data_IF_867475331049
#
_entry.id   IF_867475331049
#
_cell.length_a   1.000
_cell.length_b   1.000
_cell.length_c   1.000
_cell.angle_alpha   90.00
_cell.angle_beta   90.00
_cell.angle_gamma   90.00
#
_symmetry.space_group_name_H-M   'P 1'
#
loop_
_entity.id
_entity.type
_entity.pdbx_description
1 polymer ?
#
# COMPACT_ATOMS: atom_id res chain seq x y z
N UNK A 1 24.87 10.34 -15.24
CA UNK A 1 24.48 9.98 -13.71
C UNK A 1 23.69 9.15 -14.18
N UNK A 2 23.53 7.80 -13.42
CA UNK A 2 22.73 6.67 -12.83
C UNK A 2 21.64 7.45 -12.53
N UNK A 3 20.13 7.19 -12.76
CA UNK A 3 18.88 7.77 -12.34
C UNK A 3 18.55 6.98 -11.38
N UNK A 4 18.21 7.67 -9.84
CA UNK A 4 17.61 7.10 -9.10
C UNK A 4 16.86 6.49 -9.57
N UNK A 5 16.90 5.39 -9.37
CA UNK A 5 15.96 3.87 -9.52
C UNK A 5 14.50 4.14 -8.63
N UNK A 6 13.53 5.05 -9.35
CA UNK A 6 12.70 5.28 -8.56
C UNK A 6 11.79 3.76 -7.29
N UNK A 7 11.81 4.33 -6.20
CA UNK A 7 11.45 2.58 -5.35
C UNK A 7 10.11 3.04 -5.67
N UNK A 8 9.70 2.16 -5.83
CA UNK A 8 8.17 1.90 -6.55
C UNK A 8 7.32 2.17 -5.87
N UNK A 9 7.46 2.00 -4.61
CA UNK A 9 6.53 2.26 -3.57
C UNK A 9 7.51 3.63 -1.98
N UNK A 10 7.06 4.65 -2.84
CA UNK A 10 7.61 5.93 -1.98
C UNK A 10 6.48 6.06 -0.63
N UNK A 11 5.57 5.12 -0.19
CA UNK A 11 4.52 5.41 0.86
C UNK A 11 4.53 4.27 1.52
N UNK A 12 4.24 4.37 2.84
CA UNK A 12 3.59 3.32 3.70
C UNK A 12 2.77 3.10 3.71
N UNK A 13 2.68 1.33 4.77
CA UNK A 13 1.37 0.86 4.69
C UNK A 13 0.61 1.64 5.85
N UNK A 14 0.60 2.43 6.70
CA UNK A 14 0.20 3.13 7.53
C UNK A 14 -0.42 4.44 7.11
N UNK A 15 0.40 5.12 6.10
CA UNK A 15 0.19 6.76 5.21
C UNK A 15 -1.10 5.75 4.47
N UNK A 16 -1.10 4.73 3.77
CA UNK A 16 -2.30 4.19 2.62
C UNK A 16 -3.23 4.01 3.43
N UNK A 17 -3.66 3.70 5.24
CA UNK A 17 -4.50 3.17 5.76
C UNK A 17 -5.35 4.22 6.07
N UNK A 18 -4.16 5.46 6.76
CA UNK A 18 -4.69 6.41 7.37
C UNK A 18 -5.69 7.52 6.15
N UNK A 19 -4.92 7.50 4.82
CA UNK A 19 -5.58 8.07 3.69
C UNK A 19 -7.32 7.42 3.20
N UNK A 20 -6.82 5.95 3.50
CA UNK A 20 -8.23 5.16 3.17
C UNK A 20 -9.57 5.26 4.38
N UNK A 21 -9.11 5.33 5.45
CA UNK A 21 -9.91 5.90 6.57
C UNK A 21 -10.58 7.45 6.65
N UNK A 22 -9.63 8.37 6.31
CA UNK A 22 -9.90 9.83 6.05
C UNK A 22 -11.01 9.84 4.50
N UNK A 23 -10.76 9.37 3.81
CA UNK A 23 -11.90 9.63 3.01
C UNK A 23 -13.16 8.47 3.33
N UNK A 24 -13.29 7.32 3.85
CA UNK A 24 -14.34 7.18 4.27
C UNK A 24 -15.27 7.49 5.45
N UNK A 25 -14.32 8.23 6.48
CA UNK A 25 -15.07 8.68 7.67
C UNK A 25 -15.21 10.03 7.37
N UNK A 26 -14.41 10.63 6.87
CA UNK A 26 -14.68 12.51 6.64
C UNK A 26 -15.03 13.26 5.47
N UNK A 27 -15.69 12.10 4.61
CA UNK A 27 -16.14 12.28 3.35
C UNK A 27 -15.12 13.45 2.08
N UNK A 28 -13.60 13.11 2.69
CA UNK A 28 -12.99 14.03 2.00
C UNK A 28 -13.05 13.64 0.70
N UNK A 29 -12.24 14.34 -0.39
CA UNK A 29 -11.76 14.31 -1.65
C UNK A 29 -10.33 13.27 -1.49
N UNK A 30 -10.81 12.51 -2.72
CA UNK A 30 -9.50 11.10 -2.84
C UNK A 30 -8.41 12.26 -3.21
N UNK A 31 -8.65 12.98 -4.20
CA UNK A 31 -7.18 14.73 -4.44
C UNK A 31 -6.77 14.66 -3.17
N UNK A 32 -7.19 15.53 -2.37
CA UNK A 32 -6.82 15.90 -1.08
C UNK A 32 -6.15 14.92 -0.12
N UNK A 33 -7.07 13.98 0.13
CA UNK A 33 -6.49 13.20 0.83
C UNK A 33 -4.98 12.36 0.54
N UNK A 34 -4.62 11.85 -1.00
CA UNK A 34 -3.84 12.03 -1.29
C UNK A 34 -2.73 12.75 -1.11
N UNK A 35 -2.66 13.61 -1.27
CA UNK A 35 -1.96 15.07 -1.23
C UNK A 35 -1.63 14.59 0.15
N UNK A 36 -2.65 14.88 1.26
CA UNK A 36 -1.96 15.16 2.79
C UNK A 36 -1.29 14.04 3.03
N UNK A 37 -1.63 13.01 2.45
CA UNK A 37 -0.71 11.50 3.32
C UNK A 37 0.57 11.05 1.96
N UNK A 38 0.81 11.63 1.06
CA UNK A 38 1.77 11.41 0.46
C UNK A 38 1.43 10.06 -0.45
N UNK A 39 0.48 9.79 -0.70
CA UNK A 39 -0.12 8.77 -1.28
C UNK A 39 -0.28 8.86 -2.66
N UNK A 40 -0.05 8.07 -3.47
CA UNK A 40 -0.56 8.37 -4.84
C UNK A 40 -2.03 8.00 -5.32
N UNK A 41 -2.65 9.06 -5.62
CA UNK A 41 -4.21 9.33 -6.04
C UNK A 41 -4.68 7.75 -6.61
N UNK A 42 -4.14 7.04 -7.83
CA UNK A 42 -4.44 6.04 -8.40
C UNK A 42 -4.65 4.75 -7.40
N UNK A 43 -3.84 4.46 -6.62
CA UNK A 43 -3.45 3.36 -5.38
C UNK A 43 -4.69 3.57 -4.35
N UNK A 44 -4.73 5.32 -3.65
CA UNK A 44 -5.85 5.52 -3.04
C UNK A 44 -7.27 5.56 -3.44
N UNK A 45 -7.36 5.14 -4.75
CA UNK A 45 -8.65 5.32 -5.15
C UNK A 45 -9.48 3.71 -5.54
N UNK A 46 -8.12 2.76 -5.83
CA UNK A 46 -8.31 1.59 -5.86
C UNK A 46 -8.70 0.64 -4.37
N UNK A 47 -7.57 1.22 -3.59
CA UNK A 47 -7.91 0.45 -2.31
C UNK A 47 -9.43 1.11 -1.59
N UNK A 48 -9.95 2.06 -1.81
CA UNK A 48 -11.06 3.12 -1.46
C UNK A 48 -12.34 1.70 -2.09
N UNK A 49 -12.22 1.85 -3.58
CA UNK A 49 -13.24 0.60 -4.18
C UNK A 49 -13.21 -0.59 -4.01
N UNK A 50 -11.91 -0.99 -3.05
CA UNK A 50 -11.64 -2.18 -2.89
C UNK A 50 -11.41 -3.06 -4.00
N UNK A 51 -10.97 -2.49 -4.91
CA UNK A 51 -9.83 -3.17 -6.32
C UNK A 51 -9.13 -4.15 -6.29
N UNK A 52 -8.14 -3.60 -5.02
CA UNK A 52 -7.35 -4.12 -4.79
C UNK A 52 -6.66 -4.78 -3.14
N UNK A 53 -6.50 -5.27 -2.72
CA UNK A 53 -6.25 -5.65 -0.72
C UNK A 53 -5.56 -4.67 -0.81
N UNK A 54 -5.57 -4.43 0.64
CA UNK A 54 -5.01 -3.57 1.78
C UNK A 54 -3.58 -3.63 1.94
N UNK A 55 -3.19 -5.16 1.90
CA UNK A 55 -1.72 -5.60 2.38
C UNK A 55 -1.06 -6.26 1.09
N UNK A 56 0.08 -5.75 1.35
CA UNK A 56 0.94 -6.35 0.05
C UNK A 56 1.36 -7.46 -0.10
N UNK A 57 0.71 -8.56 -0.52
CA UNK A 57 0.81 -9.82 -0.90
C UNK A 57 2.21 -9.68 -1.79
N UNK A 58 3.21 -10.20 -1.09
CA UNK A 58 4.92 -10.74 -1.65
C UNK A 58 4.92 -12.11 -2.05
N UNK A 59 4.80 -12.01 -3.39
CA UNK A 59 4.84 -13.74 -3.83
C UNK A 59 4.01 -14.78 -3.77
N UNK A 60 3.67 -15.75 -4.09
CA UNK A 60 3.05 -17.03 -3.59
C UNK A 60 3.80 -17.21 -2.33
N UNK A 61 2.78 -17.44 -1.38
CA UNK A 61 3.25 -18.38 0.17
C UNK A 61 4.33 -19.31 -0.01
N UNK A 62 5.77 -19.78 0.64
CA UNK A 62 6.23 -20.26 0.93
C UNK A 62 5.79 -21.37 0.52
N UNK A 63 5.85 -22.71 0.16
CA UNK A 63 5.58 -23.78 0.24
C UNK A 63 6.03 -24.79 1.78
N UNK A 64 7.10 -24.41 2.29
CA UNK A 64 7.71 -24.29 3.67
C UNK A 64 6.95 -24.38 4.57
N UNK A 65 6.62 -24.67 6.05
CA UNK A 65 6.55 -23.84 6.70
C UNK A 65 7.78 -23.48 7.36
N UNK A 66 7.53 -21.94 8.33
CA UNK A 66 8.73 -21.06 9.34
C UNK A 66 9.22 -22.55 9.72
N UNK A 67 8.54 -23.82 10.38
CA UNK A 67 9.40 -24.70 11.10
C UNK A 67 10.14 -25.33 10.37
N UNK A 68 10.07 -25.61 8.86
CA UNK A 68 10.63 -26.64 8.41
C UNK A 68 12.21 -25.64 7.96
N UNK A 69 11.62 -24.17 7.26
CA UNK A 69 12.73 -23.81 6.69
C UNK A 69 13.87 -23.19 7.92
N UNK A 70 13.82 -23.06 8.96
CA UNK A 70 14.75 -23.17 9.92
C UNK A 70 15.50 -24.61 10.18
N UNK A 71 15.19 -25.42 9.73
CA UNK A 71 16.17 -26.88 10.02
C UNK A 71 16.82 -27.46 8.56
N UNK A 72 17.07 -26.65 7.96
CA UNK A 72 17.96 -26.52 6.84
C UNK A 72 18.86 -25.58 6.78
#
# INVERSE_FOLDING_TARGET
MPGKRGAFLNYTEAAMLAAVNDVRLHKTLIRTAAKKFGVPRITLTNKVQEKSPMERKMGPTSILTPEEEHKI
#
